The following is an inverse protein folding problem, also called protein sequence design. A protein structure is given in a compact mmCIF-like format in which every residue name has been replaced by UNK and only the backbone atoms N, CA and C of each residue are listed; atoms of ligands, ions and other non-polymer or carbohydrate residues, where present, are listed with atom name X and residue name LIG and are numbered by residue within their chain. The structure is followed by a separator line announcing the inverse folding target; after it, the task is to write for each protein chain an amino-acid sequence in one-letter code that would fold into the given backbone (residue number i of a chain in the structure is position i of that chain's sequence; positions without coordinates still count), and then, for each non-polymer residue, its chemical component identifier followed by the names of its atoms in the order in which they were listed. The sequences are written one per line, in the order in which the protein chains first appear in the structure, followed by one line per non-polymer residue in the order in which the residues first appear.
data_IF_520965440600
#
_entry.id   IF_520965440600
#
_cell.length_a   1.000
_cell.length_b   1.000
_cell.length_c   1.000
_cell.angle_alpha   90.00
_cell.angle_beta   90.00
_cell.angle_gamma   90.00
#
_symmetry.space_group_name_H-M   'P 1'
#
loop_
_entity.id
_entity.type
_entity.pdbx_description
1 polymer ?
#
# COMPACT_ATOMS: atom_id res chain seq x y z
N UNK A 1 15.43 11.09 0.66
CA UNK A 1 15.64 11.50 2.04
C UNK A 1 16.32 12.61 1.95
N UNK A 2 15.95 13.61 3.33
CA UNK A 2 17.31 14.63 3.46
C UNK A 2 18.08 13.97 4.50
N UNK A 3 19.39 14.32 4.59
CA UNK A 3 20.28 13.83 5.57
C UNK A 3 19.57 14.25 7.00
N UNK A 4 19.24 15.90 7.16
CA UNK A 4 18.48 16.52 8.49
C UNK A 4 17.69 16.02 8.66
N UNK A 5 16.54 15.26 7.87
CA UNK A 5 15.19 14.61 8.66
C UNK A 5 15.07 13.23 8.95
N UNK A 6 16.47 12.64 8.69
CA UNK A 6 16.42 11.43 9.14
C UNK A 6 17.26 11.53 10.40
N UNK A 7 18.27 12.76 10.47
CA UNK A 7 18.64 13.09 12.36
C UNK A 7 17.47 13.68 12.96
N UNK A 8 16.36 14.00 12.74
CA UNK A 8 15.59 14.36 13.83
C UNK A 8 14.39 13.52 13.88
N UNK A 9 14.32 12.58 12.60
CA UNK A 9 13.64 11.06 12.96
C UNK A 9 14.23 10.55 14.15
N UNK A 10 15.50 9.86 14.22
CA UNK A 10 16.23 9.44 15.18
C UNK A 10 16.38 10.37 16.01
N UNK A 11 16.43 11.37 16.62
CA UNK A 11 16.28 11.92 17.37
C UNK A 11 14.79 12.20 18.57
N UNK A 12 13.64 11.77 18.31
CA UNK A 12 12.51 11.89 18.20
C UNK A 12 12.76 9.65 18.93
N UNK A 13 13.17 9.31 18.14
CA UNK A 13 12.95 7.93 18.85
C UNK A 13 14.22 7.09 19.97
N UNK A 14 15.00 8.61 20.00
CA UNK A 14 16.00 8.50 21.00
C UNK A 14 14.94 8.96 22.32
N UNK A 15 14.61 10.14 22.10
CA UNK A 15 13.52 11.29 22.81
C UNK A 15 12.51 9.77 23.60
N UNK A 16 12.02 8.90 22.87
CA UNK A 16 10.78 8.02 22.99
C UNK A 16 11.45 6.87 24.32
N UNK A 17 12.41 6.82 24.25
CA UNK A 17 13.33 5.42 25.35
C UNK A 17 13.18 6.32 26.82
N UNK A 18 12.84 7.69 27.07
CA UNK A 18 13.29 8.13 28.27
C UNK A 18 11.69 7.77 29.11
N UNK A 19 10.76 7.88 28.41
CA UNK A 19 9.65 7.40 28.89
C UNK A 19 9.74 5.89 30.01
N UNK A 20 9.43 6.56 31.08
CA UNK A 20 9.18 5.28 31.96
C UNK A 20 8.33 3.73 32.08
N UNK A 21 8.88 2.77 32.64
CA UNK A 21 7.73 1.90 32.37
C UNK A 21 6.84 1.74 33.66
N UNK A 22 6.03 1.29 33.31
CA UNK A 22 5.55 0.76 32.26
C UNK A 22 4.88 1.70 31.23
N UNK A 23 4.72 2.16 30.27
CA UNK A 23 4.95 3.27 29.15
C UNK A 23 4.51 3.14 27.59
N UNK A 24 3.37 3.93 27.34
CA UNK A 24 3.61 4.07 25.89
C UNK A 24 4.83 5.01 25.27
N UNK A 25 6.02 4.72 24.46
CA UNK A 25 6.90 5.53 24.40
C UNK A 25 6.71 6.08 23.37
N UNK A 26 6.65 7.26 23.42
CA UNK A 26 6.20 8.50 22.07
C UNK A 26 7.38 9.34 22.39
N UNK A 27 7.65 9.78 21.40
CA UNK A 27 8.71 11.08 21.14
C UNK A 27 8.33 11.85 20.64
N UNK A 28 8.43 13.79 20.61
CA UNK A 28 8.12 14.56 19.47
C UNK A 28 8.74 15.49 19.60
N UNK A 29 9.24 16.30 18.38
CA UNK A 29 10.41 17.16 17.92
C UNK A 29 9.65 18.31 17.33
N UNK A 30 9.61 19.30 17.50
CA UNK A 30 9.51 20.41 16.76
C UNK A 30 10.74 21.48 16.02
N UNK A 31 10.77 21.43 15.10
CA UNK A 31 12.11 22.20 14.29
C UNK A 31 12.01 23.41 13.31
N UNK A 32 12.88 24.23 13.58
CA UNK A 32 12.26 25.56 12.86
C UNK A 32 12.51 25.75 11.21
N UNK A 33 12.91 26.33 10.54
CA UNK A 33 13.34 26.71 9.32
C UNK A 33 14.60 26.77 8.99
N UNK A 34 15.28 27.10 10.22
CA UNK A 34 17.05 26.81 10.68
C UNK A 34 17.60 26.03 10.56
N UNK A 35 16.61 24.39 10.95
CA UNK A 35 17.02 23.33 11.13
C UNK A 35 17.51 22.79 12.56
N UNK A 36 16.79 24.22 13.44
CA UNK A 36 17.14 23.93 15.19
C UNK A 36 16.12 23.51 15.70
N UNK A 37 16.59 22.84 16.74
CA UNK A 37 15.15 22.01 17.57
C UNK A 37 14.61 23.28 18.10
N UNK A 38 13.25 23.38 18.32
CA UNK A 38 12.56 25.07 19.01
C UNK A 38 11.91 23.99 20.47
N UNK A 39 11.57 22.77 20.29
CA UNK A 39 11.27 21.84 21.62
C UNK A 39 10.68 20.44 21.20
N UNK A 40 10.81 19.76 22.32
CA UNK A 40 10.62 18.34 22.18
C UNK A 40 9.96 18.23 22.85
N UNK A 41 8.94 16.79 23.42
CA UNK A 41 8.73 16.32 24.43
C UNK A 41 8.03 14.65 23.99
N UNK A 42 8.36 13.83 25.35
CA UNK A 42 7.78 12.56 25.60
C UNK A 42 6.76 11.82 26.15
N UNK A 43 6.13 11.07 25.80
CA UNK A 43 5.16 11.22 26.66
C UNK A 43 5.69 9.96 28.26
N UNK A 44 4.90 10.77 29.02
CA UNK A 44 5.25 10.52 30.81
C UNK A 44 6.29 11.37 31.26
N UNK A 45 6.99 12.47 30.15
CA UNK A 45 8.09 13.33 30.78
C UNK A 45 7.61 13.81 32.14
N UNK A 46 5.91 14.41 32.10
CA UNK A 46 5.30 14.46 33.59
C UNK A 46 4.32 13.44 34.03
N UNK A 47 4.21 13.14 35.20
CA UNK A 47 3.47 11.95 35.22
C UNK A 47 2.02 12.45 35.07
N UNK A 48 1.46 11.19 34.38
CA UNK A 48 0.28 11.47 33.64
C UNK A 48 -0.07 12.15 32.71
N UNK A 49 0.70 12.96 31.99
CA UNK A 49 1.02 13.84 31.08
C UNK A 49 1.27 13.18 29.55
N UNK A 50 0.32 13.77 28.51
CA UNK A 50 0.51 12.94 26.91
C UNK A 50 1.94 14.33 26.96
N UNK A 51 2.69 13.55 25.23
CA UNK A 51 3.48 14.52 25.23
C UNK A 51 3.46 15.60 24.44
N UNK A 52 1.78 15.66 23.78
CA UNK A 52 1.42 16.99 23.32
C UNK A 52 0.92 17.77 24.12
N UNK A 53 0.50 17.94 25.31
CA UNK A 53 0.39 18.51 26.75
C UNK A 53 1.15 19.27 26.92
N UNK A 54 2.58 18.57 26.87
CA UNK A 54 3.84 19.08 27.62
C UNK A 54 4.19 19.82 26.34
N UNK A 55 4.39 19.25 24.92
CA UNK A 55 4.58 19.79 23.43
C UNK A 55 4.19 21.32 23.67
N UNK A 56 2.65 20.68 23.72
CA UNK A 56 2.21 22.37 23.67
C UNK A 56 2.13 23.38 24.35
N UNK A 57 2.44 23.28 25.43
CA UNK A 57 2.93 24.09 27.37
C UNK A 57 3.97 24.70 26.77
N UNK A 58 5.18 23.77 26.00
CA UNK A 58 6.26 24.59 25.88
C UNK A 58 6.19 25.86 24.47
N UNK A 59 5.63 25.16 23.26
CA UNK A 59 5.11 25.87 22.27
C UNK A 59 4.56 27.22 22.58
N UNK A 60 4.02 27.25 23.96
CA UNK A 60 3.12 28.26 24.17
C UNK A 60 4.12 29.40 25.31
N UNK A 61 4.84 28.47 25.68
CA UNK A 61 5.81 29.59 26.62
C UNK A 61 6.80 30.32 25.80
N UNK A 62 7.32 29.65 24.32
CA UNK A 62 8.04 30.18 23.56
C UNK A 62 7.88 31.09 22.48
N UNK A 63 6.47 31.27 22.55
CA UNK A 63 5.52 32.29 22.00
C UNK A 63 5.78 31.50 20.31
N UNK A 64 5.88 30.06 20.14
CA UNK A 64 6.46 29.87 18.58
C UNK A 64 4.49 29.96 17.94
N UNK A 65 4.30 30.35 16.79
CA UNK A 65 3.01 30.43 16.17
C UNK A 65 3.51 29.66 14.66
N UNK A 66 5.00 29.05 14.44
CA UNK A 66 4.92 28.19 13.13
C UNK A 66 6.36 27.14 13.52
N UNK A 67 5.83 26.36 12.25
CA UNK A 67 7.69 25.54 12.89
C UNK A 67 7.82 24.78 11.33
N UNK A 68 8.49 24.49 10.97
CA UNK A 68 9.45 23.99 9.87
C UNK A 68 8.96 22.25 9.50
N UNK A 69 9.13 21.67 10.44
CA UNK A 69 8.78 20.38 10.69
C UNK A 69 8.72 19.88 12.29
N UNK A 70 7.81 18.76 12.29
CA UNK A 70 7.91 18.14 13.73
C UNK A 70 7.45 16.59 12.75
N UNK A 71 8.55 16.04 14.30
CA UNK A 71 9.03 14.38 13.87
C UNK A 71 8.25 13.61 15.08
N UNK A 72 7.41 12.64 14.75
CA UNK A 72 5.96 12.45 15.89
C UNK A 72 6.46 10.55 16.23
N UNK A 73 6.75 9.79 16.77
CA UNK A 73 7.10 8.14 16.52
C UNK A 73 6.07 7.58 16.62
N UNK A 74 4.72 7.77 17.25
CA UNK A 74 3.31 7.27 17.24
C UNK A 74 2.20 8.77 17.24
N UNK A 75 1.57 8.05 16.34
CA UNK A 75 0.42 8.95 15.88
C UNK A 75 -0.64 8.83 16.73
N UNK A 76 -0.61 9.30 18.17
CA UNK A 76 -1.40 9.08 19.13
C UNK A 76 -3.06 9.52 19.18
N UNK A 77 -3.85 8.51 19.89
CA UNK A 77 -5.23 9.12 20.08
C UNK A 77 -5.16 9.85 21.77
N UNK A 78 -5.75 10.79 21.47
CA UNK A 78 -6.69 11.48 22.85
C UNK A 78 -7.42 10.49 23.51
N UNK A 79 -7.86 10.46 24.91
CA UNK A 79 -8.97 10.38 25.15
C UNK A 79 -10.46 10.14 25.00
N UNK A 80 -10.05 11.34 24.06
CA UNK A 80 -11.56 11.85 23.23
C UNK A 80 -11.74 11.21 21.83
N UNK A 81 -11.11 9.94 21.70
CA UNK A 81 -10.61 9.63 20.30
C UNK A 81 -10.35 10.29 19.40
N UNK A 82 -9.78 11.62 19.42
CA UNK A 82 -9.39 12.27 18.43
C UNK A 82 -7.48 11.98 18.14
N UNK A 83 -6.89 12.38 17.12
CA UNK A 83 -5.63 12.45 17.23
C UNK A 83 -4.88 13.51 18.23
N UNK A 84 -4.46 13.75 18.88
CA UNK A 84 -3.41 14.55 19.48
C UNK A 84 -2.67 15.61 18.58
N UNK A 85 -2.00 14.99 17.32
CA UNK A 85 -1.15 15.46 16.54
C UNK A 85 -2.22 16.61 15.32
N UNK A 86 -3.57 16.05 15.16
CA UNK A 86 -4.10 17.17 14.52
C UNK A 86 -5.28 17.97 15.59
N UNK A 87 -4.96 17.95 16.79
CA UNK A 87 -4.96 19.15 17.76
C UNK A 87 -3.76 19.95 17.54
N UNK A 88 -1.96 19.60 17.62
CA UNK A 88 -1.08 20.35 17.11
C UNK A 88 -1.07 20.73 16.03
N UNK A 89 -1.48 20.52 15.00
CA UNK A 89 -1.79 21.17 13.38
C UNK A 89 -2.64 22.63 13.70
N UNK A 90 -4.04 22.48 14.50
CA UNK A 90 -4.89 23.60 14.43
C UNK A 90 -3.85 24.71 15.39
N UNK A 91 -3.06 24.36 16.55
CA UNK A 91 -2.37 25.38 17.35
C UNK A 91 -1.34 25.94 16.41
N UNK A 92 -0.34 25.44 15.58
CA UNK A 92 0.69 25.61 14.95
C UNK A 92 0.64 25.48 14.01
N UNK A 93 0.90 25.98 12.76
CA UNK A 93 1.44 26.44 11.40
C UNK A 93 2.31 25.20 11.28
N UNK A 94 2.29 24.22 10.97
CA UNK A 94 3.82 23.13 10.38
C UNK A 94 3.84 22.70 9.09
N UNK A 95 4.64 23.02 8.33
CA UNK A 95 4.88 23.02 6.48
C UNK A 95 4.85 21.47 6.51
N UNK A 96 5.79 20.49 7.40
CA UNK A 96 6.39 19.08 7.17
C UNK A 96 5.69 18.11 8.28
N UNK A 97 5.34 17.27 7.77
CA UNK A 97 5.14 16.29 9.30
C UNK A 97 5.15 15.20 8.92
N UNK A 98 6.32 14.37 10.19
CA UNK A 98 6.85 12.93 10.16
C UNK A 98 5.94 11.73 11.03
N UNK A 99 5.87 11.15 10.62
CA UNK A 99 5.43 10.34 11.75
C UNK A 99 5.91 8.70 11.60
N UNK A 100 5.91 7.79 12.65
CA UNK A 100 6.77 6.55 13.11
C UNK A 100 5.65 5.72 12.63
N UNK A 101 4.58 5.38 13.38
CA UNK A 101 3.79 4.25 13.31
C UNK A 101 1.90 5.22 13.36
N UNK A 102 0.80 4.20 13.12
CA UNK A 102 -0.23 4.88 14.04
C UNK A 102 -0.52 4.10 15.60
N UNK A 103 -1.30 4.96 16.42
CA UNK A 103 -1.63 4.53 17.89
C UNK A 103 -2.06 3.22 17.58
N UNK A 104 -1.43 2.09 18.90
CA UNK A 104 -1.95 0.67 18.44
C UNK A 104 -3.08 0.64 18.91
N UNK A 105 -3.54 1.53 19.57
CA UNK A 105 -5.54 1.28 19.68
C UNK A 105 -6.41 1.66 18.65
N UNK A 106 -5.90 1.87 17.27
CA UNK A 106 -6.36 2.03 16.45
C UNK A 106 -6.76 0.73 15.71
N UNK A 107 -7.65 0.57 15.16
CA UNK A 107 -8.64 -0.23 14.13
C UNK A 107 -8.93 -0.14 13.21
N UNK A 108 -9.07 1.26 12.58
CA UNK A 108 -9.95 1.62 11.96
C UNK A 108 -9.57 2.90 11.18
N UNK A 109 -9.31 3.45 9.89
CA UNK A 109 -9.16 5.17 9.60
C UNK A 109 -10.67 5.51 10.41
N UNK A 110 -10.18 6.65 10.50
CA UNK A 110 -10.71 7.60 11.41
C UNK A 110 -10.49 9.22 11.11
N UNK A 111 -12.08 9.40 10.51
CA UNK A 111 -11.84 10.78 10.33
C UNK A 111 -10.74 12.08 10.90
N UNK A 112 -10.44 12.94 10.30
CA UNK A 112 -9.62 14.01 10.72
C UNK A 112 -8.09 13.56 10.87
N UNK A 113 -8.09 12.17 10.94
CA UNK A 113 -6.57 11.72 10.39
C UNK A 113 -5.48 12.56 10.20
N UNK A 114 -4.44 13.14 10.33
CA UNK A 114 -3.79 14.21 9.94
C UNK A 114 -2.94 13.01 8.56
N UNK A 115 -2.68 11.81 9.26
CA UNK A 115 -1.83 10.70 8.13
C UNK A 115 -2.53 10.31 6.51
N UNK A 116 -3.59 10.18 6.77
CA UNK A 116 -4.78 9.82 5.95
C UNK A 116 -5.13 11.03 5.26
N UNK A 117 -5.41 12.39 5.63
CA UNK A 117 -5.94 13.29 5.04
C UNK A 117 -5.04 14.20 4.08
N UNK A 118 -3.66 14.40 5.13
CA UNK A 118 -2.72 15.55 4.48
C UNK A 118 -1.45 14.96 3.78
N UNK A 119 -1.46 15.23 2.57
CA UNK A 119 -0.64 14.87 1.90
C UNK A 119 0.72 15.49 2.12
N UNK A 120 0.85 16.44 2.82
CA UNK A 120 2.29 16.29 3.46
C UNK A 120 2.55 15.62 4.68
N UNK A 121 1.87 15.06 5.22
CA UNK A 121 2.77 14.02 5.81
C UNK A 121 3.17 12.77 5.65
N UNK A 122 4.43 12.51 6.02
CA UNK A 122 5.77 11.65 5.75
C UNK A 122 5.89 10.57 6.57
N UNK A 123 6.32 9.57 6.32
CA UNK A 123 6.46 8.50 7.03
C UNK A 123 8.07 8.34 7.41
N UNK A 124 8.44 7.63 8.89
CA UNK A 124 9.49 7.23 9.20
C UNK A 124 10.24 6.07 7.87
N UNK A 125 11.36 5.69 7.95
CA UNK A 125 11.71 4.63 6.84
C UNK A 125 11.99 3.45 8.04
N UNK A 126 11.30 2.24 7.15
CA UNK A 126 10.76 0.70 7.65
C UNK A 126 11.81 0.43 8.98
N UNK A 127 13.27 1.22 8.73
CA UNK A 127 14.18 0.79 10.31
C UNK A 127 13.30 1.15 11.18
N UNK A 128 13.81 2.68 11.04
CA UNK A 128 13.18 3.27 12.14
C UNK A 128 11.60 3.10 12.82
N UNK A 129 10.48 2.56 11.67
CA UNK A 129 9.35 1.97 12.18
C UNK A 129 9.71 0.52 13.27
N UNK A 130 10.13 0.32 12.96
CA UNK A 130 10.83 -1.20 13.53
C UNK A 130 11.42 -1.26 14.63
N UNK A 131 12.39 -0.04 14.88
CA UNK A 131 12.94 0.32 16.17
C UNK A 131 11.54 0.97 17.45
N UNK A 132 10.42 1.56 16.75
CA UNK A 132 9.65 2.06 17.25
C UNK A 132 8.38 0.88 18.07
N UNK A 133 8.52 0.37 17.09
CA UNK A 133 7.15 -0.68 17.13
C UNK A 133 8.43 -1.88 18.44
N UNK A 134 9.73 -1.98 18.18
CA UNK A 134 10.29 -3.00 19.28
C UNK A 134 10.09 -2.33 21.04
N UNK A 135 10.24 -0.95 20.78
CA UNK A 135 10.29 0.08 21.80
C UNK A 135 8.82 -0.11 22.36
N UNK A 136 7.96 -0.48 21.46
CA UNK A 136 6.28 -0.97 21.90
C UNK A 136 5.83 -2.03 21.73
N UNK A 137 6.61 -2.93 21.83
CA UNK A 137 6.27 -4.40 21.61
C UNK A 137 5.40 -5.37 22.31
N UNK A 138 5.30 -4.60 23.69
CA UNK A 138 4.06 -5.06 24.36
C UNK A 138 2.40 -4.91 24.17
N UNK A 139 2.93 -3.25 23.57
CA UNK A 139 1.61 -2.67 23.52
C UNK A 139 1.01 -2.84 22.04
N UNK A 140 2.00 -3.24 21.08
CA UNK A 140 1.55 -3.87 19.80
C UNK A 140 1.11 -5.07 19.83
N UNK A 141 1.90 -6.34 20.75
CA UNK A 141 1.84 -7.99 20.73
C UNK A 141 -0.10 -7.85 21.05
N UNK A 142 0.01 -7.14 22.59
CA UNK A 142 -2.01 -6.63 22.57
C UNK A 142 -2.85 -6.51 21.67
N UNK A 143 -2.63 -5.29 20.54
CA UNK A 143 -3.29 -4.72 20.12
C UNK A 143 -4.13 -5.42 18.70
N UNK A 144 -5.07 -4.08 18.33
CA UNK A 144 -5.44 -5.32 16.79
C UNK A 144 -5.03 -5.56 15.77
N UNK A 145 -3.65 -4.60 16.10
CA UNK A 145 -2.89 -4.78 14.85
C UNK A 145 -2.21 -5.77 14.70
N UNK A 146 -1.48 -6.66 15.23
CA UNK A 146 -1.01 -8.06 15.65
C UNK A 146 -1.48 -8.95 14.98
N UNK A 147 -0.97 -9.75 13.81
CA UNK A 147 -1.38 -10.75 13.16
C UNK A 147 -0.51 -11.96 13.60
N UNK A 148 0.31 -12.44 15.12
CA UNK A 148 1.32 -13.38 15.63
C UNK A 148 0.24 -14.53 15.22
N UNK A 149 -0.61 -15.17 14.45
CA UNK A 149 -1.70 -16.31 14.73
C UNK A 149 -1.61 -16.62 13.20
N UNK A 150 -1.33 -15.64 12.09
CA UNK A 150 -1.55 -16.11 10.62
C UNK A 150 -0.21 -16.26 9.84
N UNK A 151 -0.25 -18.05 9.93
CA UNK A 151 1.18 -18.54 9.45
C UNK A 151 0.84 -17.88 7.34
N UNK A 152 -0.25 -17.77 7.07
CA UNK A 152 -0.25 -18.06 5.50
C UNK A 152 -0.21 -16.71 4.51
N UNK A 153 0.15 -15.42 5.66
CA UNK A 153 0.65 -14.68 4.89
C UNK A 153 2.10 -14.23 5.22
N UNK A 154 3.29 -14.71 6.07
CA UNK A 154 4.64 -15.07 6.36
C UNK A 154 4.94 -16.26 5.45
N UNK A 155 4.45 -17.06 4.90
CA UNK A 155 5.15 -17.90 3.92
C UNK A 155 4.65 -18.16 2.66
N UNK A 156 6.00 -18.31 1.65
CA UNK A 156 6.08 -18.05 0.07
C UNK A 156 6.23 -16.67 -0.70
N UNK A 157 6.90 -16.13 -0.48
CA UNK A 157 7.37 -14.78 -1.08
C UNK A 157 7.58 -14.82 -2.32
N UNK A 158 7.39 -13.87 -3.52
CA UNK A 158 7.50 -14.00 -4.81
C UNK A 158 8.59 -14.17 -5.04
N UNK A 159 9.44 -12.88 -4.51
CA UNK A 159 10.77 -12.90 -4.50
C UNK A 159 11.83 -13.95 -4.52
N UNK A 160 11.27 -15.22 -3.98
CA UNK A 160 12.17 -16.45 -3.54
C UNK A 160 11.50 -17.31 -4.79
N UNK A 161 10.39 -17.49 -5.00
CA UNK A 161 9.80 -18.11 -6.58
C UNK A 161 11.03 -17.81 -7.64
N UNK A 162 11.05 -16.31 -8.00
CA UNK A 162 11.51 -15.79 -8.82
C UNK A 162 12.73 -15.95 -8.67
N UNK A 163 13.74 -15.80 -7.34
CA UNK A 163 15.16 -16.00 -7.22
C UNK A 163 15.07 -17.79 -7.82
N UNK A 164 14.28 -18.86 -7.48
CA UNK A 164 14.40 -20.20 -7.59
C UNK A 164 14.16 -20.04 -9.50
N UNK A 165 13.34 -19.45 -10.21
CA UNK A 165 12.60 -19.89 -11.49
C UNK A 165 14.02 -18.90 -12.20
N UNK A 166 14.56 -18.06 -11.57
CA UNK A 166 15.96 -17.67 -12.77
C UNK A 166 17.19 -18.00 -12.34
N UNK A 167 17.22 -19.30 -11.07
CA UNK A 167 18.46 -20.08 -10.80
C UNK A 167 18.55 -21.41 -11.61
N UNK A 168 16.82 -21.72 -12.32
CA UNK A 168 16.60 -22.31 -12.52
C UNK A 168 17.05 -22.68 -14.30
N UNK A 169 17.29 -21.70 -14.49
CA UNK A 169 17.62 -20.67 -15.93
C UNK A 169 18.85 -20.51 -16.31
N UNK A 170 19.65 -21.16 -15.50
CA UNK A 170 21.30 -20.58 -15.13
C UNK A 170 21.76 -18.79 -14.75
N UNK A 171 20.44 -18.34 -14.01
CA UNK A 171 20.85 -17.08 -13.60
C UNK A 171 20.99 -17.52 -11.51
N UNK A 172 22.52 -17.21 -11.16
CA UNK A 172 22.44 -17.29 -9.76
C UNK A 172 22.59 -15.84 -9.08
N UNK A 173 21.40 -15.37 -8.51
CA UNK A 173 21.47 -14.51 -8.03
C UNK A 173 21.08 -14.48 -6.62
N UNK A 174 21.96 -13.46 -6.16
CA UNK A 174 21.34 -13.78 -4.38
C UNK A 174 19.90 -12.87 -3.85
N UNK A 175 19.82 -12.85 -2.24
CA UNK A 175 18.27 -12.82 -2.11
C UNK A 175 18.51 -11.00 -2.03
N UNK A 176 20.19 -10.68 -1.61
CA UNK A 176 19.98 -8.96 -1.59
C UNK A 176 20.00 -8.76 -2.94
N UNK A 177 20.73 -9.16 -4.12
CA UNK A 177 20.24 -8.74 -5.15
C UNK A 177 18.81 -8.94 -6.02
N UNK A 178 18.22 -9.51 -5.90
CA UNK A 178 16.73 -9.49 -5.98
C UNK A 178 15.77 -8.39 -5.70
N UNK A 179 15.97 -8.50 -3.86
CA UNK A 179 15.48 -7.59 -3.34
C UNK A 179 16.23 -6.06 -3.60
N UNK A 180 17.26 -5.33 -4.00
CA UNK A 180 18.11 -4.59 -4.73
C UNK A 180 17.29 -4.01 -6.02
N UNK A 181 16.92 -5.06 -6.52
CA UNK A 181 16.01 -4.98 -8.07
C UNK A 181 15.00 -5.54 -8.45
N UNK A 182 13.70 -4.86 -7.21
CA UNK A 182 13.07 -5.01 -7.38
C UNK A 182 11.72 -4.70 -8.88
N UNK A 183 12.28 -4.68 -9.96
CA UNK A 183 11.84 -4.22 -11.18
C UNK A 183 12.14 -5.05 -12.18
N UNK A 184 11.16 -5.24 -12.64
CA UNK A 184 11.66 -6.35 -14.07
C UNK A 184 12.83 -5.69 -14.87
N UNK A 185 12.54 -4.39 -15.52
CA UNK A 185 13.79 -4.04 -15.81
C UNK A 185 14.72 -3.72 -15.50
N UNK A 186 15.25 -3.79 -13.70
CA UNK A 186 16.32 -3.27 -13.28
C UNK A 186 16.88 -4.64 -13.17
N UNK A 187 15.79 -5.91 -12.76
CA UNK A 187 16.52 -7.32 -12.61
C UNK A 187 16.72 -7.57 -14.11
N UNK A 188 16.13 -7.19 -15.22
CA UNK A 188 17.29 -7.70 -16.81
C UNK A 188 18.13 -7.18 -16.70
N UNK A 189 18.63 -5.59 -16.31
CA UNK A 189 19.51 -4.93 -16.62
C UNK A 189 20.76 -5.62 -15.84
N UNK A 190 20.52 -6.06 -14.36
CA UNK A 190 21.25 -6.63 -13.17
C UNK A 190 21.80 -8.34 -14.30
N UNK A 191 20.82 -8.79 -14.72
CA UNK A 191 21.24 -10.26 -15.21
C UNK A 191 22.33 -9.92 -16.51
N UNK A 192 22.12 -9.16 -17.25
CA UNK A 192 23.06 -8.39 -18.33
C UNK A 192 24.12 -8.00 -18.05
N UNK A 193 24.19 -7.96 -17.08
CA UNK A 193 25.39 -7.01 -16.76
C UNK A 193 26.40 -8.01 -15.90
N UNK A 194 25.79 -8.86 -15.56
CA UNK A 194 26.59 -10.06 -14.53
C UNK A 194 26.81 -11.22 -15.54
N UNK A 195 26.08 -11.29 -16.50
CA UNK A 195 26.25 -12.78 -17.35
C UNK A 195 26.91 -12.37 -18.51
N UNK A 196 26.40 -10.70 -18.89
CA UNK A 196 27.29 -10.79 -20.46
C UNK A 196 26.09 -11.13 -21.66
N UNK A 197 24.69 -11.17 -21.35
CA UNK A 197 24.00 -11.69 -22.23
C UNK A 197 23.02 -10.57 -22.81
N UNK A 198 22.28 -10.89 -24.04
CA UNK A 198 21.45 -9.74 -24.34
C UNK A 198 20.22 -9.33 -23.73
N UNK A 199 19.81 -7.63 -23.16
CA UNK A 199 18.40 -7.52 -22.87
C UNK A 199 17.40 -8.36 -23.04
N UNK A 200 17.03 -8.26 -24.16
CA UNK A 200 15.50 -9.52 -24.80
C UNK A 200 15.67 -10.24 -24.29
N UNK A 201 16.92 -11.53 -23.79
CA UNK A 201 17.01 -12.42 -23.21
C UNK A 201 16.85 -12.59 -21.83
N UNK A 202 17.23 -11.38 -21.09
CA UNK A 202 17.48 -11.29 -19.74
C UNK A 202 16.03 -11.11 -19.41
N UNK A 203 15.52 -9.93 -20.02
CA UNK A 203 14.01 -9.99 -19.82
C UNK A 203 13.04 -11.02 -20.20
N UNK A 204 12.96 -11.75 -20.79
CA UNK A 204 12.23 -13.02 -21.01
C UNK A 204 12.16 -14.10 -19.84
N UNK A 205 13.53 -14.25 -19.89
CA UNK A 205 13.72 -14.78 -18.72
C UNK A 205 13.48 -14.51 -17.51
N UNK A 206 13.47 -13.27 -17.40
CA UNK A 206 12.95 -12.36 -16.10
C UNK A 206 10.78 -12.44 -16.09
N UNK A 207 10.83 -12.52 -17.19
CA UNK A 207 9.15 -12.41 -17.11
C UNK A 207 8.72 -13.75 -17.05
N UNK A 208 9.12 -14.71 -17.80
CA UNK A 208 8.94 -16.23 -17.47
C UNK A 208 9.51 -16.84 -15.44
N UNK A 209 9.86 -15.85 -15.17
CA UNK A 209 10.15 -16.58 -13.96
C UNK A 209 9.01 -15.96 -13.20
N UNK A 210 8.89 -14.67 -13.41
CA UNK A 210 7.53 -13.60 -12.50
C UNK A 210 6.67 -14.35 -13.26
N UNK A 211 6.63 -15.09 -14.10
CA UNK A 211 4.85 -15.28 -14.75
C UNK A 211 4.69 -16.53 -13.66
N UNK A 212 5.94 -17.48 -13.57
CA UNK A 212 5.91 -18.73 -13.12
C UNK A 212 5.74 -18.42 -11.32
N UNK A 213 6.09 -17.71 -10.79
CA UNK A 213 5.82 -17.27 -9.53
C UNK A 213 4.49 -16.56 -9.40
N UNK A 214 4.15 -16.24 -9.73
CA UNK A 214 2.46 -15.66 -9.94
C UNK A 214 1.66 -17.18 -10.08
N UNK A 215 2.12 -17.57 -11.05
CA UNK A 215 1.32 -19.02 -11.07
C UNK A 215 0.98 -19.86 -9.68
N UNK A 216 2.73 -20.13 -9.51
CA UNK A 216 2.70 -20.68 -8.38
C UNK A 216 1.84 -20.13 -6.78
N UNK A 217 1.67 -18.64 -6.72
CA UNK A 217 1.19 -18.41 -5.81
C UNK A 217 -0.14 -18.00 -5.61
N UNK A 218 -1.15 -17.34 -6.91
CA UNK A 218 -2.54 -17.50 -6.97
C UNK A 218 -2.87 -18.24 -7.80
N UNK A 219 -2.03 -19.26 -8.52
CA UNK A 219 -3.23 -20.41 -9.14
C UNK A 219 -3.53 -21.44 -7.92
N UNK A 220 -2.26 -21.49 -6.65
CA UNK A 220 -3.22 -22.40 -5.23
C UNK A 220 -3.82 -21.53 -4.35
N UNK A 221 -3.95 -20.03 -4.58
CA UNK A 221 -4.39 -19.39 -3.29
C UNK A 221 -5.99 -19.79 -2.98
N UNK A 222 -6.42 -20.04 -1.53
CA UNK A 222 -7.35 -20.19 -0.68
C UNK A 222 -7.97 -18.58 -0.51
N UNK A 223 -8.68 -18.51 -0.77
CA UNK A 223 -9.96 -17.33 -0.82
C UNK A 223 -10.38 -17.43 0.83
N UNK A 224 -10.45 -18.27 1.03
CA UNK A 224 -11.21 -19.38 2.46
C UNK A 224 -10.08 -18.36 3.38
N UNK A 225 -9.01 -17.91 3.05
CA UNK A 225 -8.19 -17.32 4.25
C UNK A 225 -8.18 -15.54 3.81
N UNK A 226 -8.67 -15.02 2.65
CA UNK A 226 -8.53 -13.54 2.49
C UNK A 226 -9.14 -13.02 3.12
N UNK A 227 -8.86 -11.60 3.59
CA UNK A 227 -9.72 -10.77 3.97
C UNK A 227 -11.25 -10.42 3.48
N UNK A 228 -11.09 -10.67 2.79
CA UNK A 228 -12.78 -10.70 1.62
C UNK A 228 -13.46 -11.72 2.75
N UNK A 229 -13.03 -12.88 2.71
CA UNK A 229 -13.59 -13.71 3.48
C UNK A 229 -14.20 -13.51 4.48
N UNK A 230 -14.09 -12.22 5.47
CA UNK A 230 -14.63 -11.67 6.53
C UNK A 230 -15.68 -10.53 6.13
N UNK A 231 -15.52 -10.08 4.99
CA UNK A 231 -16.54 -8.75 4.11
C UNK A 231 -17.21 -9.20 3.42
N UNK A 232 -18.53 -9.73 3.83
CA UNK A 232 -19.25 -9.97 2.98
C UNK A 232 -19.80 -8.98 1.71
N UNK A 233 -19.52 -8.12 2.30
CA UNK A 233 -19.99 -6.90 1.71
C UNK A 233 -18.69 -6.02 0.65
N UNK A 234 -17.56 -7.07 0.05
CA UNK A 234 -16.82 -6.43 -0.59
C UNK A 234 -17.06 -6.11 -2.25
N UNK A 235 -18.00 -6.89 -2.24
CA UNK A 235 -18.29 -6.36 -4.12
C UNK A 235 -19.28 -5.18 -4.14
N UNK A 236 -20.50 -5.15 -3.08
CA UNK A 236 -20.76 -3.85 -3.11
C UNK A 236 -19.72 -2.59 -2.68
N UNK A 237 -18.95 -2.64 -2.09
CA UNK A 237 -18.27 -1.58 -2.02
C UNK A 237 -17.28 -1.34 -3.34
N UNK A 238 -17.27 -2.48 -4.04
CA UNK A 238 -16.41 -1.88 -5.25
C UNK A 238 -17.84 -1.32 -6.54
N UNK A 239 -19.33 -1.75 -6.56
CA UNK A 239 -20.06 -1.63 -6.80
C UNK A 239 -20.38 0.04 -6.26
N UNK A 240 -20.23 0.58 -5.24
CA UNK A 240 -20.54 1.41 -4.70
C UNK A 240 -19.06 2.46 -5.51
N UNK A 241 -18.48 2.14 -5.55
CA UNK A 241 -16.98 2.89 -6.25
C UNK A 241 -17.39 3.18 -7.67
N UNK A 242 -17.48 2.58 -8.29
CA UNK A 242 -18.37 2.55 -9.49
C UNK A 242 -19.49 3.15 -10.03
N UNK A 243 -20.25 3.27 -8.63
CA UNK A 243 -21.58 4.22 -9.38
C UNK A 243 -21.19 5.52 -8.68
N UNK A 244 -20.18 5.95 -8.51
CA UNK A 244 -19.27 7.17 -8.01
C UNK A 244 -18.64 8.07 -9.65
N UNK A 245 -18.19 6.84 -10.33
CA UNK A 245 -17.21 6.92 -11.72
C UNK A 245 -18.51 6.79 -12.59
N UNK A 246 -19.36 6.24 -12.76
CA UNK A 246 -20.14 6.15 -13.77
C UNK A 246 -21.80 5.70 -13.90
N UNK A 247 -22.62 6.01 -14.24
CA UNK A 247 -23.61 6.22 -14.06
C UNK A 247 -24.25 4.94 -15.39
N UNK A 248 -23.42 4.50 -15.86
CA UNK A 248 -23.99 3.03 -17.16
C UNK A 248 -24.17 1.93 -16.44
N UNK A 249 -24.76 1.19 -16.14
CA UNK A 249 -24.74 -0.33 -15.67
C UNK A 249 -23.70 -1.35 -16.49
N UNK A 250 -22.76 -1.89 -15.11
CA UNK A 250 -21.98 -2.96 -15.83
C UNK A 250 -22.27 -3.38 -16.74
N UNK A 251 -23.16 -4.03 -17.26
CA UNK A 251 -23.69 -4.94 -18.00
C UNK A 251 -24.00 -4.28 -19.25
N UNK A 252 -23.27 -2.94 -19.68
CA UNK A 252 -23.71 -1.66 -20.74
C UNK A 252 -22.59 -1.65 -20.83
N UNK A 253 -21.06 -1.54 -20.78
CA UNK A 253 -19.86 -1.17 -21.18
C UNK A 253 -18.81 -2.12 -21.00
N UNK A 254 -18.25 -1.65 -22.01
CA UNK A 254 -16.69 -2.62 -22.39
C UNK A 254 -15.41 -2.33 -21.73
N UNK A 255 -15.90 -3.68 -20.44
CA UNK A 255 -14.41 -3.48 -19.40
C UNK A 255 -13.14 -4.30 -19.95
N UNK A 256 -12.35 -3.89 -19.42
CA UNK A 256 -10.92 -4.87 -19.30
C UNK A 256 -10.98 -4.92 -17.60
N UNK A 257 -10.29 -6.03 -17.49
CA UNK A 257 -9.79 -6.33 -16.16
C UNK A 257 -8.48 -7.25 -16.55
N UNK A 258 -7.67 -6.27 -15.90
CA UNK A 258 -5.95 -6.58 -15.93
C UNK A 258 -5.88 -7.74 -14.33
N UNK A 259 -4.69 -8.79 -14.10
CA UNK A 259 -4.51 -9.21 -13.20
C UNK A 259 -5.47 -9.63 -12.16
N UNK A 260 -6.25 -10.69 -13.45
CA UNK A 260 -7.42 -11.40 -13.09
C UNK A 260 -7.03 -12.69 -11.57
N UNK A 261 -5.80 -13.38 -12.06
CA UNK A 261 -5.78 -14.36 -11.18
C UNK A 261 -6.65 -15.99 -11.68
N UNK A 262 -6.92 -15.81 -10.70
CA UNK A 262 -7.31 -17.67 -10.28
C UNK A 262 -8.92 -17.19 -10.96
N UNK A 263 -9.80 -15.42 -11.25
CA UNK A 263 -10.65 -15.42 -11.26
C UNK A 263 -12.43 -15.40 -10.71
N UNK A 264 -11.89 -15.93 -9.05
CA UNK A 264 -12.60 -15.26 -7.92
C UNK A 264 -13.49 -14.01 -7.92
N UNK A 265 -13.03 -12.69 -8.04
CA UNK A 265 -13.88 -12.07 -7.80
C UNK A 265 -14.15 -11.55 -9.62
N UNK A 266 -13.56 -11.72 -10.30
CA UNK A 266 -14.08 -11.48 -11.47
C UNK A 266 -15.28 -12.27 -12.04
N UNK A 267 -15.68 -13.64 -11.38
CA UNK A 267 -16.95 -14.45 -11.16
C UNK A 267 -17.74 -13.95 -10.48
N UNK A 268 -17.74 -12.95 -9.66
CA UNK A 268 -18.42 -12.51 -8.90
C UNK A 268 -18.94 -11.06 -9.20
N UNK A 269 -18.06 -9.88 -10.30
CA UNK A 269 -18.66 -9.04 -10.43
C UNK A 269 -18.80 -8.85 -12.05
N UNK A 270 -18.67 -9.68 -12.96
CA UNK A 270 -18.53 -9.28 -13.80
C UNK A 270 -18.96 -10.61 -14.70
N UNK A 271 -19.60 -11.69 -13.88
CA UNK A 271 -20.57 -12.85 -15.30
C UNK A 271 -21.14 -12.57 -15.87
N UNK A 272 -22.05 -11.49 -14.98
CA UNK A 272 -23.09 -10.99 -16.20
C UNK A 272 -23.23 -10.24 -17.48
N UNK A 273 -21.64 -9.97 -17.71
CA UNK A 273 -21.02 -8.95 -18.62
C UNK A 273 -21.14 -9.12 -19.87
N UNK A 274 -21.69 -9.11 -20.92
CA UNK A 274 -21.64 -9.72 -22.10
C UNK A 274 -20.08 -8.55 -22.88
N UNK A 275 -19.23 -7.30 -22.52
CA UNK A 275 -18.52 -7.05 -22.81
C UNK A 275 -17.03 -7.35 -22.15
N UNK A 276 -16.69 -8.01 -21.68
CA UNK A 276 -15.14 -8.24 -20.74
C UNK A 276 -14.09 -8.65 -21.75
N UNK A 277 -13.25 -8.07 -21.37
CA UNK A 277 -11.55 -8.76 -21.70
C UNK A 277 -11.17 -8.79 -20.65
N UNK A 278 -10.27 -10.42 -20.19
CA UNK A 278 -9.32 -10.52 -18.86
C UNK A 278 -7.96 -10.55 -19.47
N UNK A 279 -6.85 -9.94 -18.89
CA UNK A 279 -5.50 -9.87 -19.25
C UNK A 279 -5.20 -10.10 -18.20
N UNK A 280 -4.20 -11.15 -18.10
CA UNK A 280 -2.87 -11.84 -17.14
C UNK A 280 -1.53 -12.18 -17.67
N UNK A 281 -0.63 -11.73 -16.60
CA UNK A 281 0.83 -12.32 -17.29
C UNK A 281 0.40 -14.46 -17.23
N UNK A 282 -0.20 -14.78 -16.33
CA UNK A 282 -0.67 -16.17 -15.76
C UNK A 282 -1.33 -16.24 -16.25
N UNK A 283 -1.06 -17.77 -17.40
CA UNK A 283 -2.11 -17.82 -18.26
C UNK A 283 -3.20 -19.36 -17.92
N UNK A 284 -2.09 -19.71 -16.55
CA UNK A 284 -3.18 -20.71 -15.67
C UNK A 284 -4.49 -19.61 -15.53
N UNK A 285 -4.43 -18.61 -14.76
CA UNK A 285 -5.54 -17.60 -14.66
C UNK A 285 -6.45 -18.00 -15.35
N UNK A 286 -6.23 -17.61 -16.82
CA UNK A 286 -7.06 -16.61 -17.94
C UNK A 286 -7.91 -18.30 -18.20
N UNK A 287 -7.06 -19.50 -18.35
CA UNK A 287 -7.70 -20.46 -18.91
C UNK A 287 -8.70 -20.95 -17.64
N UNK A 288 -8.77 -20.66 -16.30
CA UNK A 288 -9.47 -20.61 -15.55
C UNK A 288 -10.97 -19.99 -15.61
N UNK A 289 -10.49 -18.82 -15.70
CA UNK A 289 -11.62 -18.24 -16.07
C UNK A 289 -12.71 -17.80 -17.23
N UNK A 290 -12.04 -18.36 -18.04
CA UNK A 290 -12.80 -18.86 -19.32
C UNK A 290 -13.68 -20.11 -19.23
N UNK A 291 -12.73 -20.58 -18.06
CA UNK A 291 -14.29 -21.90 -17.61
C UNK A 291 -15.60 -21.21 -16.88
N UNK A 292 -15.63 -20.26 -16.17
CA UNK A 292 -16.20 -19.82 -15.37
C UNK A 292 -17.23 -18.57 -16.25
N UNK A 293 -16.51 -17.58 -17.08
CA UNK A 293 -17.04 -17.04 -18.36
C UNK A 293 -16.73 -17.15 -19.58
N UNK A 294 -17.17 -18.12 -19.84
CA UNK A 294 -16.97 -18.57 -21.26
C UNK A 294 -17.09 -17.60 -22.22
N UNK A 295 -17.91 -16.46 -22.37
CA UNK A 295 -18.09 -15.56 -23.30
C UNK A 295 -17.12 -14.31 -23.45
N UNK A 296 -16.16 -14.44 -22.53
CA UNK A 296 -15.45 -13.18 -21.93
C UNK A 296 -14.08 -13.87 -23.14
N UNK A 297 -13.07 -12.29 -23.60
CA UNK A 297 -12.27 -12.23 -24.33
C UNK A 297 -11.06 -12.72 -22.90
N UNK A 298 -10.07 -13.26 -23.69
CA UNK A 298 -8.49 -13.42 -22.59
C UNK A 298 -7.85 -12.92 -23.47
N UNK A 299 -6.50 -12.04 -23.05
CA UNK A 299 -5.20 -12.25 -23.84
C UNK A 299 -4.09 -12.33 -22.19
N UNK A 300 -2.97 -13.13 -23.10
CA UNK A 300 -2.17 -13.31 -22.12
C UNK A 300 -0.94 -12.13 -22.02
N UNK A 301 -1.23 -11.22 -21.41
CA UNK A 301 -0.27 -9.82 -21.15
C UNK A 301 -0.11 -9.44 -19.65
N UNK A 302 1.02 -8.73 -19.50
CA UNK A 302 1.29 -8.01 -18.23
C UNK A 302 0.64 -6.61 -18.15
N UNK A 303 0.42 -6.08 -17.19
CA UNK A 303 -0.70 -4.52 -16.68
C UNK A 303 0.16 -3.56 -17.95
N UNK A 304 1.99 -3.61 -17.42
CA UNK A 304 2.81 -2.54 -18.15
C UNK A 304 3.25 -3.01 -19.52
N UNK A 305 2.40 -4.00 -20.35
CA UNK A 305 2.24 -4.16 -21.98
C UNK A 305 1.42 -4.84 -22.13
N UNK A 306 0.22 -3.72 -22.22
CA UNK A 306 -1.21 -4.26 -23.48
C UNK A 306 -1.31 -4.02 -24.64
N UNK A 307 -0.18 -3.82 -25.53
CA UNK A 307 -0.16 -3.48 -27.00
C UNK A 307 -0.51 -4.73 -27.43
N UNK A 308 -0.93 -5.84 -27.42
CA UNK A 308 -2.14 -6.67 -27.84
C UNK A 308 -3.42 -6.02 -27.57
N UNK A 309 -3.82 -5.48 -26.83
CA UNK A 309 -4.93 -4.62 -26.82
C UNK A 309 -5.14 -2.78 -27.71
N UNK A 310 -6.42 -3.14 -28.46
CA UNK A 310 -6.36 -1.56 -29.10
C UNK A 310 -6.35 -0.25 -28.05
N UNK A 311 -6.03 0.93 -29.09
CA UNK A 311 -6.11 2.08 -28.21
C UNK A 311 -7.50 2.14 -27.95
N UNK A 312 -7.99 3.53 -26.82
CA UNK A 312 -9.29 3.77 -26.80
C UNK A 312 -10.33 2.86 -27.08
N UNK A 313 -10.26 1.71 -26.57
CA UNK A 313 -11.55 1.02 -27.03
C UNK A 313 -11.80 0.40 -25.46
N UNK A 314 -11.83 0.81 -24.01
CA UNK A 314 -12.69 0.19 -23.11
C UNK A 314 -13.10 1.72 -22.37
N UNK A 315 -14.29 1.29 -21.66
CA UNK A 315 -15.52 1.92 -21.10
C UNK A 315 -14.88 2.37 -19.39
N UNK A 316 -14.22 0.73 -18.55
CA UNK A 316 -13.58 0.40 -17.66
C UNK A 316 -12.49 0.00 -17.65
N UNK A 317 -11.79 0.27 -16.86
CA UNK A 317 -10.41 -0.37 -16.92
C UNK A 317 -10.80 -0.82 -14.91
N UNK A 318 -10.44 -2.12 -14.85
CA UNK A 318 -10.20 -2.78 -13.45
C UNK A 318 -9.36 -3.48 -13.52
N UNK A 319 -8.66 -3.17 -12.09
CA UNK A 319 -7.02 -4.34 -11.65
C UNK A 319 -7.52 -4.15 -10.10
N UNK A 320 -7.67 -5.39 -9.80
CA UNK A 320 -7.77 -5.94 -8.08
C UNK A 320 -6.61 -5.88 -7.36
N UNK A 321 -5.88 -5.34 -6.70
CA UNK A 321 -4.91 -5.44 -5.57
C UNK A 321 -3.30 -5.70 -6.80
N UNK A 322 -3.09 -5.78 -7.90
CA UNK A 322 -2.35 -6.08 -9.18
C UNK A 322 -1.33 -5.04 -8.95
N UNK A 323 -1.78 -3.49 -8.85
CA UNK A 323 -0.69 -2.62 -8.06
C UNK A 323 0.32 -2.32 -7.14
N UNK A 324 -0.30 -3.48 -6.35
CA UNK A 324 0.26 -3.28 -4.92
C UNK A 324 1.38 -4.35 -5.07
N UNK A 325 1.34 -5.37 -6.10
CA UNK A 325 2.53 -6.57 -6.04
C UNK A 325 3.67 -5.90 -6.20
N UNK A 326 4.95 -7.04 -5.97
CA UNK A 326 6.27 -6.87 -6.10
C UNK A 326 6.84 -6.66 -7.33
N UNK A 327 7.69 -6.38 -8.31
CA UNK A 327 7.99 -6.44 -9.33
C UNK A 327 7.01 -5.73 -10.14
N UNK A 328 6.60 -4.93 -9.88
CA UNK A 328 4.62 -4.10 -11.04
C UNK A 328 5.44 -2.90 -11.23
N UNK A 329 5.84 -2.40 -12.43
CA UNK A 329 5.87 -0.89 -13.07
C UNK A 329 4.39 -0.14 -12.79
N UNK A 330 4.48 0.59 -11.94
CA UNK A 330 2.92 1.25 -11.77
C UNK A 330 2.97 2.11 -12.64
N UNK A 331 3.89 2.90 -13.19
CA UNK A 331 4.07 3.97 -14.33
C UNK A 331 3.58 3.53 -15.37
N UNK A 332 4.69 2.76 -16.07
CA UNK A 332 3.83 1.87 -17.16
C UNK A 332 2.68 1.05 -17.39
N UNK A 333 2.38 0.78 -16.10
CA UNK A 333 0.85 -0.14 -16.32
C UNK A 333 -0.22 1.17 -16.30
N UNK A 334 0.28 2.25 -15.81
CA UNK A 334 -0.86 3.63 -15.24
C UNK A 334 -0.80 4.16 -17.42
N UNK A 335 0.24 4.60 -17.70
CA UNK A 335 0.03 4.75 -18.85
C UNK A 335 -0.33 3.90 -20.04
N UNK A 336 -0.25 2.43 -19.72
CA UNK A 336 -0.95 1.38 -20.51
C UNK A 336 -2.82 1.33 -20.43
N UNK A 337 -3.02 1.63 -19.63
CA UNK A 337 -4.32 1.52 -18.76
C UNK A 337 -4.92 3.00 -19.60
N UNK A 338 -4.09 4.09 -19.63
CA UNK A 338 -4.95 5.26 -20.16
C UNK A 338 -5.15 5.64 -21.50
N UNK A 339 -4.09 4.52 -22.29
CA UNK A 339 -3.84 4.05 -23.74
C UNK A 339 -4.97 3.63 -23.94
N UNK A 340 -5.25 2.35 -23.06
CA UNK A 340 -6.50 1.39 -23.38
C UNK A 340 -7.58 2.01 -23.11
N UNK A 341 -8.21 2.74 -22.54
CA UNK A 341 -9.07 4.09 -22.28
C UNK A 341 -9.59 4.46 -23.20
N UNK A 342 -10.89 5.18 -23.41
CA UNK A 342 -11.56 5.73 -24.18
C UNK A 342 -11.53 7.25 -23.55
N UNK A 343 -11.64 8.31 -24.20
CA UNK A 343 -11.46 9.61 -23.23
C UNK A 343 -13.07 9.76 -22.48
N UNK A 344 -12.58 10.02 -21.25
CA UNK A 344 -14.03 9.92 -19.99
C UNK A 344 -14.16 8.23 -19.71
N UNK A 345 -13.68 7.31 -19.83
CA UNK A 345 -13.52 6.57 -19.51
C UNK A 345 -13.01 6.58 -18.02
N UNK A 346 -13.80 5.40 -17.08
CA UNK A 346 -13.21 4.88 -15.89
C UNK A 346 -11.52 4.42 -15.71
N UNK A 347 -11.13 4.34 -14.91
CA UNK A 347 -10.28 3.34 -13.89
C UNK A 347 -10.64 2.89 -12.46
N UNK A 348 -10.57 2.12 -12.39
CA UNK A 348 -10.84 1.44 -11.12
C UNK A 348 -9.69 0.67 -10.23
N UNK A 349 -8.54 0.80 -9.90
CA UNK A 349 -7.66 0.01 -9.11
C UNK A 349 -7.56 -0.44 -7.84
N UNK A 350 -6.96 -1.32 -7.02
CA UNK A 350 -7.01 -1.28 -5.63
C UNK A 350 -5.91 -1.97 -4.87
N UNK A 351 -5.99 -1.58 -3.83
CA UNK A 351 -4.45 -2.00 -2.48
C UNK A 351 -5.11 -2.93 -1.69
N UNK A 352 -4.62 -3.94 -1.27
CA UNK A 352 -4.71 -5.41 -0.29
C UNK A 352 -4.91 -3.77 0.93
N UNK A 353 -5.65 -4.07 1.76
CA UNK A 353 -5.89 -3.58 2.80
C UNK A 353 -5.83 -3.93 4.22
N UNK A 354 -5.74 -4.95 4.36
CA UNK A 354 -6.43 -6.09 5.63
C UNK A 354 -5.86 -7.93 5.47
N UNK A 355 -5.67 -8.58 7.29
CA UNK A 355 -4.96 -9.82 6.93
C UNK A 355 -6.70 -10.07 7.83
N UNK A 356 -7.32 -11.69 7.52
CA UNK A 356 -8.29 -12.04 7.77
C UNK A 356 -7.30 -12.47 9.26
N UNK A 357 -7.72 -12.27 10.27
CA UNK A 357 -7.55 -12.69 11.62
C UNK A 357 -8.67 -13.96 11.58
N UNK A 358 -8.14 -15.01 11.59
CA UNK A 358 -8.82 -16.57 11.66
C UNK A 358 -9.59 -16.54 13.04
N UNK A 359 -8.50 -16.80 13.80
CA UNK A 359 -8.90 -16.93 15.49
C UNK A 359 -10.48 -16.05 15.93
N UNK A 360 -10.64 -14.68 15.49
CA UNK A 360 -11.25 -14.03 15.81
C UNK A 360 -12.07 -13.70 14.95
N UNK A 361 -12.09 -14.38 13.48
CA UNK A 361 -13.15 -14.04 12.51
C UNK A 361 -12.96 -12.60 12.00
N UNK A 362 -11.87 -12.05 12.01
CA UNK A 362 -11.97 -10.33 11.62
C UNK A 362 -11.26 -10.04 10.70
N UNK A 363 -11.13 -8.65 10.25
CA UNK A 363 -10.32 -8.22 9.66
C UNK A 363 -8.79 -7.06 10.77
N UNK A 364 -8.09 -7.09 9.93
CA UNK A 364 -7.22 -6.48 10.65
C UNK A 364 -6.64 -5.48 9.86
N UNK A 365 -7.11 -4.57 9.46
CA UNK A 365 -7.09 -3.23 8.29
C UNK A 365 -5.61 -3.14 8.18
N UNK A 366 -5.44 -2.46 7.13
CA UNK A 366 -3.24 -1.83 6.62
C UNK A 366 -2.72 -3.16 5.96
N UNK A 367 -1.25 -3.14 5.87
CA UNK A 367 -0.48 -3.63 5.48
C UNK A 367 0.82 -3.72 6.54
N UNK A 368 1.17 -5.41 6.48
CA UNK A 368 2.56 -5.73 7.28
C UNK A 368 3.46 -5.06 7.33
N UNK A 369 4.05 -4.66 8.15
CA UNK A 369 5.24 -3.71 7.96
C UNK A 369 6.66 -5.06 7.63
N UNK A 370 7.45 -5.07 6.98
CA UNK A 370 8.56 -6.19 6.02
C UNK A 370 9.39 -6.91 7.33
N UNK A 371 9.59 -6.89 7.92
CA UNK A 371 10.43 -8.36 8.53
C UNK A 371 9.24 -8.22 10.37
N UNK A 372 8.06 -8.32 10.33
CA UNK A 372 7.15 -7.96 11.82
C UNK A 372 6.07 -9.00 11.24
N UNK A 373 5.60 -9.00 12.66
CA UNK A 373 4.15 -9.40 12.98
C UNK A 373 2.83 -8.54 13.10
N UNK A 374 2.97 -7.63 12.54
CA UNK A 374 1.93 -6.20 12.94
C UNK A 374 1.59 -5.53 11.58
N UNK A 375 0.48 -4.94 11.35
CA UNK A 375 -0.26 -4.44 10.13
C UNK A 375 -0.15 -3.10 10.89
N UNK A 376 0.62 -2.30 9.79
CA UNK A 376 0.56 -0.42 9.75
C UNK A 376 -0.94 -0.44 9.05
N UNK A 377 -1.74 0.06 9.68
CA UNK A 377 -2.78 0.84 9.05
C UNK A 377 -2.71 1.73 7.70
N UNK A 378 -1.42 3.02 8.12
CA UNK A 378 -1.08 3.93 6.84
C UNK A 378 -0.73 3.34 6.06
N UNK A 379 0.15 2.25 5.61
CA UNK A 379 0.87 1.49 4.90
C UNK A 379 -0.25 0.96 3.44
N UNK A 380 -1.49 0.77 3.48
CA UNK A 380 -1.97 0.77 2.36
C UNK A 380 -2.38 1.71 1.44
N UNK A 381 -2.54 2.68 2.55
CA UNK A 381 -3.26 4.31 1.67
C UNK A 381 -1.88 4.79 1.54
N UNK A 382 -1.04 4.78 2.04
CA UNK A 382 0.71 5.32 1.19
C UNK A 382 1.14 4.60 -0.05
N UNK A 383 0.90 3.05 -0.68
CA UNK A 383 0.85 2.72 -1.29
C UNK A 383 -0.38 3.28 -2.21
N UNK A 384 -1.84 3.76 -2.11
CA UNK A 384 -2.69 4.28 -2.64
C UNK A 384 -2.04 5.70 -3.49
N UNK A 385 -1.81 6.29 -2.21
CA UNK A 385 -1.39 7.59 -2.74
C UNK A 385 -0.45 7.83 -3.62
N UNK A 386 0.84 6.79 -3.74
CA UNK A 386 1.62 6.57 -4.89
C UNK A 386 0.82 6.35 -6.11
N UNK A 387 0.09 5.39 -5.73
CA UNK A 387 -0.47 4.73 -7.37
C UNK A 387 -1.42 5.79 -7.76
N UNK A 388 -1.99 6.93 -6.63
CA UNK A 388 -2.65 8.11 -7.23
C UNK A 388 -1.88 8.99 -8.28
N UNK A 389 -0.74 8.93 -7.61
CA UNK A 389 0.34 10.19 -8.59
C UNK A 389 0.99 9.61 -9.89
N UNK A 390 0.70 7.82 -9.40
CA UNK A 390 1.41 7.51 -11.35
C UNK A 390 0.25 7.51 -12.00
N UNK A 391 -1.15 7.55 -12.07
CA UNK A 391 -2.18 7.76 -12.70
C UNK A 391 -2.60 9.17 -13.22
N UNK A 392 -2.71 10.59 -11.98
CA UNK A 392 -2.10 11.77 -12.54
C UNK A 392 -1.06 11.83 -13.44
N UNK A 393 0.54 11.41 -13.30
CA UNK A 393 1.38 11.50 -14.28
C UNK A 393 0.76 10.75 -15.79
N UNK A 394 0.25 9.83 -15.53
CA UNK A 394 -0.12 9.07 -16.96
C UNK A 394 -1.09 10.03 -17.09
N UNK A 395 -1.91 11.04 -16.72
CA UNK A 395 -3.15 11.60 -17.54
C UNK A 395 -4.58 11.69 -17.01
N UNK A 396 -4.61 10.69 -15.88
CA UNK A 396 -5.94 10.64 -15.32
C UNK A 396 -5.96 11.90 -14.84
N UNK A 397 -7.61 12.19 -14.15
CA UNK A 397 -8.02 13.21 -13.84
C UNK A 397 -9.25 12.34 -12.67
N UNK A 398 -9.59 13.35 -11.98
CA UNK A 398 -10.43 13.28 -10.39
C UNK A 398 -10.03 12.06 -9.60
N UNK A 399 -8.77 12.11 -9.26
CA UNK A 399 -8.60 10.69 -8.95
C UNK A 399 -8.86 10.66 -7.45
N UNK A 400 -9.81 9.49 -7.15
CA UNK A 400 -10.40 9.02 -5.69
C UNK A 400 -10.14 8.33 -4.82
N UNK A 401 -9.61 8.06 -3.84
CA UNK A 401 -9.45 7.45 -2.86
C UNK A 401 -10.39 6.84 -2.12
N UNK A 402 -11.07 5.38 -1.72
CA UNK A 402 -12.06 5.12 -0.91
C UNK A 402 -11.62 3.89 0.06
N UNK A 403 -10.75 4.22 0.70
CA UNK A 403 -10.51 3.17 2.00
C UNK A 403 -11.65 2.31 2.78
N UNK A 404 -11.27 0.99 2.22
CA UNK A 404 -12.74 0.05 3.31
C UNK A 404 -11.44 -1.28 4.18
N UNK A 405 -12.10 -1.77 5.04
CA UNK A 405 -11.17 -2.42 6.02
C UNK A 405 -10.47 -3.77 5.24
N UNK A 406 -10.90 -3.90 3.67
CA UNK A 406 -9.90 -5.04 3.40
C UNK A 406 -9.52 -4.69 1.88
N UNK A 407 -9.65 -3.72 1.56
CA UNK A 407 -9.49 -2.36 0.04
C UNK A 407 -9.23 -1.13 -0.04
N UNK A 408 -8.12 -0.67 -0.33
CA UNK A 408 -8.22 0.64 -0.41
C UNK A 408 -8.53 0.92 -2.15
N UNK A 409 -9.71 1.63 -2.71
CA UNK A 409 -9.99 1.12 -3.83
C UNK A 409 -9.34 2.75 -4.29
N UNK A 410 -8.99 3.07 -5.36
CA UNK A 410 -9.00 4.09 -6.18
C UNK A 410 -9.78 4.65 -7.32
N UNK A 411 -10.24 5.35 -7.76
CA UNK A 411 -10.82 5.76 -8.86
C UNK A 411 -10.18 7.21 -9.86
N UNK A 412 -10.16 6.99 -11.05
CA UNK A 412 -10.40 8.39 -11.90
C UNK A 412 -10.84 8.06 -13.20
N UNK A 413 -10.32 9.36 -13.82
CA UNK A 413 -11.13 9.36 -15.00
C UNK A 413 -10.24 9.57 -16.22
N UNK A 414 -10.16 8.80 -17.20
CA UNK A 414 -8.95 8.84 -18.55
C UNK A 414 -9.39 10.49 -19.06
N UNK A 415 -8.53 11.50 -19.39
CA UNK A 415 -8.77 12.73 -19.68
C UNK A 415 -8.42 12.92 -21.59
#
# INVERSE_FOLDING_TARGET
MNPDSTYWMKYAVGLAQETPPPGRRVGAALVSEHGQLLCSAFEGEVHGASWFRILRRRVQELGVSSAHSVYLTINTLSAAGSFELAELLHDVRIDRVYIGLPDPALTTYLDGDPATERAYVLRFPDDLQREIMEQNRDLYAASGQSIECNPHYSTHRISEAVSTGLRSKGFELSRGDVNANRGRVALASLICQRYGIEYEEADRAVGDALSGAFDAKYGTYDYAYDARAANVRWADDFMSVYKESSIRPLSAVSILNVGVGAGHEAATLFSDCPQITFADIAESGLASISGHIPSSRTVVSSAEDLSALPENSFDLYVSLRTYNSSFFDTSAAASEAHRVLKAGAAIIVSVANGFLYTQRGCVVPGLIIPGTEFVDLYRGMDTANLIAAELDGAGFKDVRTFPTSTEIYLSAVAA
#
